data_IF_443469381716
#
_entry.id   IF_443469381716
#
_cell.length_a   1.000
_cell.length_b   1.000
_cell.length_c   1.000
_cell.angle_alpha   90.00
_cell.angle_beta   90.00
_cell.angle_gamma   90.00
#
_symmetry.space_group_name_H-M   'P 1'
#
loop_
_entity.id
_entity.type
_entity.pdbx_description
1 polymer ?
#
# COMPACT_ATOMS: atom_id res chain seq x y z
N UNK A 1 7.69 -2.98 2.34
CA UNK A 1 8.09 -3.09 1.31
C UNK A 1 9.85 -2.65 0.69
N UNK A 2 10.50 -1.70 0.52
CA UNK A 2 11.93 -1.58 0.11
C UNK A 2 12.68 -2.13 0.98
N UNK A 3 12.64 -2.41 2.50
CA UNK A 3 13.58 -3.03 2.58
C UNK A 3 13.32 -4.65 2.57
N UNK A 4 12.41 -5.19 2.54
CA UNK A 4 12.15 -6.62 1.82
C UNK A 4 13.01 -6.48 0.59
N UNK A 5 12.72 -5.93 -0.41
CA UNK A 5 13.33 -5.77 -1.53
C UNK A 5 15.04 -6.12 -1.53
N UNK A 6 15.65 -5.14 -0.69
CA UNK A 6 17.07 -4.79 -0.54
C UNK A 6 17.53 -6.37 0.62
N UNK A 7 17.01 -6.80 1.49
CA UNK A 7 17.47 -8.24 1.66
C UNK A 7 17.29 -8.96 1.17
N UNK A 8 15.76 -9.29 0.48
CA UNK A 8 16.04 -10.64 -1.41
C UNK A 8 17.50 -10.05 -2.24
N UNK A 9 17.96 -8.83 -2.26
CA UNK A 9 18.46 -8.64 -3.93
C UNK A 9 20.19 -8.99 -2.99
N UNK A 10 19.99 -8.77 -1.83
CA UNK A 10 21.28 -9.07 -1.30
C UNK A 10 21.58 -10.51 -1.20
N UNK A 11 20.66 -11.18 -0.10
CA UNK A 11 20.86 -12.53 -0.25
C UNK A 11 20.96 -13.58 -1.65
N UNK A 12 20.58 -13.29 -3.02
CA UNK A 12 19.90 -13.64 -3.94
C UNK A 12 21.10 -12.96 -4.98
N UNK A 13 21.69 -12.18 -5.15
CA UNK A 13 22.94 -11.09 -5.33
C UNK A 13 21.43 -10.46 -6.86
N UNK A 14 20.94 -10.44 -6.55
CA UNK A 14 20.09 -10.11 -7.40
C UNK A 14 20.26 -7.94 -7.77
N UNK A 15 19.77 -7.82 -8.22
CA UNK A 15 19.84 -6.08 -8.63
C UNK A 15 19.37 -5.14 -7.52
N UNK A 16 20.07 -4.71 -6.61
CA UNK A 16 19.06 -3.87 -5.94
C UNK A 16 18.91 -2.46 -6.17
N UNK A 17 17.94 -2.45 -5.52
CA UNK A 17 16.74 -0.98 -5.54
C UNK A 17 17.64 -0.16 -5.68
N UNK A 18 17.29 1.41 -6.50
CA UNK A 18 18.03 2.76 -7.26
C UNK A 18 17.93 3.17 -5.68
N UNK A 19 16.60 3.28 -4.93
CA UNK A 19 16.81 4.31 -3.97
C UNK A 19 16.96 3.37 -2.29
N UNK A 20 17.54 4.26 -1.45
CA UNK A 20 18.09 3.92 -0.48
C UNK A 20 16.57 4.03 0.54
N UNK A 21 15.55 5.42 0.20
CA UNK A 21 14.31 5.84 0.73
C UNK A 21 13.08 5.30 0.63
N UNK A 22 12.21 4.87 1.03
CA UNK A 22 11.03 4.34 0.31
C UNK A 22 10.41 5.86 -0.02
N UNK A 23 9.50 6.91 -0.83
CA UNK A 23 8.85 7.78 -0.80
C UNK A 23 7.53 7.00 -0.72
N UNK A 24 7.20 7.31 0.78
CA UNK A 24 5.61 7.40 1.46
C UNK A 24 4.68 8.14 0.83
N UNK A 25 3.77 7.84 0.06
CA UNK A 25 2.74 8.93 -0.41
C UNK A 25 1.50 8.96 0.41
N UNK A 26 1.33 9.91 0.67
CA UNK A 26 0.46 9.78 1.37
C UNK A 26 -1.36 9.52 0.36
N UNK A 27 -1.99 7.96 1.12
CA UNK A 27 -2.73 8.18 0.78
C UNK A 27 -4.45 8.30 0.61
N UNK A 28 -4.37 9.30 1.89
CA UNK A 28 -5.46 10.29 1.94
C UNK A 28 -4.77 11.19 2.62
N UNK A 29 -5.72 12.88 2.56
CA UNK A 29 -5.43 13.86 3.45
C UNK A 29 -6.95 14.15 4.01
N UNK A 30 -6.73 14.26 5.40
CA UNK A 30 -7.84 14.91 5.47
C UNK A 30 -8.46 16.46 6.09
N UNK A 31 -7.49 16.97 5.60
CA UNK A 31 -7.54 18.55 5.70
C UNK A 31 -7.31 18.90 3.98
N UNK A 32 -6.59 18.68 3.41
CA UNK A 32 -6.76 19.25 2.09
C UNK A 32 -7.46 18.87 1.02
N UNK A 33 -7.62 17.45 1.40
CA UNK A 33 -8.65 16.38 1.02
C UNK A 33 -7.46 15.85 -0.99
N UNK A 34 -6.22 16.21 -0.25
CA UNK A 34 -5.28 16.15 -2.15
C UNK A 34 -3.97 15.23 -1.10
N UNK A 35 -3.46 13.72 -1.54
CA UNK A 35 -4.32 13.47 -3.25
C UNK A 35 -5.41 12.78 -3.43
N UNK A 36 -6.15 12.76 -1.53
CA UNK A 36 -7.29 12.48 -1.72
C UNK A 36 -8.55 12.36 -0.44
N UNK A 37 -9.28 12.45 -0.44
CA UNK A 37 -10.07 12.95 1.20
C UNK A 37 -10.35 11.67 1.72
N UNK A 38 -10.20 11.54 2.60
CA UNK A 38 -10.85 9.96 3.59
C UNK A 38 -12.36 9.68 3.01
N UNK A 39 -12.56 8.46 2.81
CA UNK A 39 -13.20 7.83 2.24
C UNK A 39 -14.26 6.53 3.29
N UNK A 40 -15.36 7.20 3.99
CA UNK A 40 -15.84 6.00 4.62
C UNK A 40 -17.24 5.30 3.83
N UNK A 41 -16.92 3.91 3.95
CA UNK A 41 -17.94 3.11 3.66
C UNK A 41 -17.98 2.47 4.07
N UNK A 42 -19.43 2.05 4.59
CA UNK A 42 -19.63 0.93 5.65
C UNK A 42 -20.09 -0.14 5.40
N UNK A 43 -20.37 -0.24 3.63
CA UNK A 43 -20.56 -1.47 3.40
C UNK A 43 -19.88 -1.95 2.61
N UNK A 44 -18.11 -1.64 3.10
CA UNK A 44 -17.16 -2.31 3.68
C UNK A 44 -17.05 -2.97 4.16
N UNK A 45 -16.44 -4.18 4.81
CA UNK A 45 -15.85 -5.31 6.12
C UNK A 45 -14.91 -4.48 6.88
N UNK A 46 -15.03 -3.72 7.90
CA UNK A 46 -14.15 -3.30 8.66
C UNK A 46 -12.66 -4.15 8.60
N UNK A 47 -12.69 -5.20 8.35
CA UNK A 47 -10.68 -6.01 8.09
C UNK A 47 -10.20 -5.74 6.58
N UNK A 48 -11.05 -5.27 5.63
CA UNK A 48 -10.52 -5.10 4.16
C UNK A 48 -9.34 -4.19 4.50
N UNK A 49 -8.03 -3.99 5.19
CA UNK A 49 -7.23 -3.19 4.84
C UNK A 49 -5.89 -4.46 4.41
N UNK A 50 -6.12 -5.16 3.05
CA UNK A 50 -4.97 -5.93 2.87
C UNK A 50 -3.88 -4.79 2.24
N UNK A 51 -3.20 -4.68 3.10
CA UNK A 51 -1.93 -3.00 3.25
C UNK A 51 -1.46 -3.19 1.54
N UNK A 52 -1.86 -3.03 0.47
CA UNK A 52 -1.67 -3.11 -0.71
C UNK A 52 -2.18 -1.76 -1.26
N UNK A 53 -1.53 -1.31 -2.11
CA UNK A 53 -1.53 -0.32 -3.14
C UNK A 53 -2.41 -0.57 -4.09
N UNK A 54 -3.81 -0.60 -3.57
CA UNK A 54 -5.22 -1.13 -4.84
C UNK A 54 -6.37 -0.34 -4.04
N UNK A 55 -7.59 0.12 -4.88
CA UNK A 55 -8.74 0.44 -4.35
C UNK A 55 -9.27 -0.58 -3.12
N UNK A 56 -10.20 -0.02 -2.45
CA UNK A 56 -10.87 -0.53 -1.69
C UNK A 56 -11.99 -1.51 -2.20
N UNK A 57 -12.68 -1.35 -3.44
CA UNK A 57 -13.07 -2.19 -4.04
C UNK A 57 -12.60 -3.27 -4.73
N UNK A 58 -11.30 -3.33 -4.96
CA UNK A 58 -10.21 -4.38 -5.59
C UNK A 58 -9.92 -4.94 -4.35
N UNK A 59 -9.35 -4.73 -2.93
CA UNK A 59 -9.35 -5.40 -2.24
C UNK A 59 -10.64 -6.27 -1.42
N UNK A 60 -11.49 -5.36 -1.22
CA UNK A 60 -13.04 -6.07 -0.88
C UNK A 60 -13.10 -7.53 -1.72
N UNK A 61 -13.00 -7.60 -3.45
CA UNK A 61 -12.85 -8.64 -4.16
C UNK A 61 -12.24 -9.95 -3.67
N UNK A 62 -10.86 -9.57 -3.08
CA UNK A 62 -10.08 -10.58 -2.63
C UNK A 62 -10.32 -10.95 -1.12
N UNK A 63 -11.44 -11.00 -0.38
CA UNK A 63 -11.76 -11.11 1.12
C UNK A 63 -12.18 -12.59 0.84
N UNK A 64 -12.75 -12.81 -0.10
CA UNK A 64 -13.57 -13.96 -0.07
C UNK A 64 -13.01 -14.93 -0.73
N UNK A 65 -11.51 -15.47 0.07
CA UNK A 65 -10.82 -16.33 -0.74
C UNK A 65 -11.12 -17.86 0.56
#
# INVERSE_FOLDING_TARGET
>A
RLATQWAVALATGGKKPSTKVFPSKLFEDSVSGKPSKVTCRKDLPGDVYLSAMMSGDLQAKLKNN
#
